data_IF_745225968074
#
_entry.id   IF_745225968074
#
_cell.length_a   1.000
_cell.length_b   1.000
_cell.length_c   1.000
_cell.angle_alpha   90.00
_cell.angle_beta   90.00
_cell.angle_gamma   90.00
#
_symmetry.space_group_name_H-M   'P 1'
#
loop_
_entity.id
_entity.type
_entity.pdbx_description
1 polymer ?
#
# COMPACT_ATOMS: atom_id res chain seq x y z
N UNK A 1 -7.34 -17.44 -53.24
CA UNK A 1 -8.30 -17.17 -52.36
C UNK A 1 -7.79 -18.01 -50.81
N UNK A 2 -6.96 -16.65 -50.45
CA UNK A 2 -6.70 -16.93 -48.92
C UNK A 2 -6.61 -18.34 -48.29
N UNK A 3 -5.15 -18.20 -48.08
CA UNK A 3 -5.07 -19.44 -46.64
C UNK A 3 -4.84 -19.43 -45.41
N UNK A 4 -5.86 -19.95 -44.60
CA UNK A 4 -6.59 -19.99 -43.25
C UNK A 4 -5.37 -20.22 -42.72
N UNK A 5 -4.41 -19.40 -41.86
CA UNK A 5 -3.56 -20.10 -40.74
C UNK A 5 -4.29 -19.64 -39.63
N UNK A 6 -4.88 -20.76 -39.49
CA UNK A 6 -5.19 -21.03 -37.09
C UNK A 6 -3.82 -21.17 -36.88
N UNK A 7 -3.32 -20.36 -36.16
CA UNK A 7 -2.07 -20.54 -35.20
C UNK A 7 -2.73 -19.29 -34.21
N UNK A 8 -2.32 -19.38 -33.15
CA UNK A 8 -2.02 -21.22 -32.14
C UNK A 8 -2.86 -20.49 -30.91
N UNK A 9 -3.29 -22.10 -29.99
CA UNK A 9 -2.84 -21.67 -28.30
C UNK A 9 -3.78 -21.01 -27.33
N UNK A 10 -4.18 -21.41 -26.91
CA UNK A 10 -4.65 -20.93 -25.49
C UNK A 10 -3.55 -21.76 -24.74
N UNK A 11 -3.05 -20.50 -23.81
CA UNK A 11 -2.28 -20.78 -22.77
C UNK A 11 -2.60 -19.35 -22.09
N UNK A 12 -3.65 -19.76 -20.95
CA UNK A 12 -4.27 -19.31 -19.81
C UNK A 12 -3.56 -19.86 -18.49
N UNK A 13 -2.41 -19.12 -18.18
CA UNK A 13 -1.60 -19.34 -17.11
C UNK A 13 -1.01 -18.20 -16.39
N UNK A 14 -1.21 -18.07 -15.40
CA UNK A 14 -1.06 -16.91 -14.55
C UNK A 14 0.97 -16.93 -14.23
N UNK A 15 1.11 -15.88 -14.12
CA UNK A 15 2.45 -15.19 -13.75
C UNK A 15 2.20 -15.20 -12.32
N UNK A 16 2.27 -16.49 -11.57
CA UNK A 16 2.49 -16.69 -10.27
C UNK A 16 3.89 -16.78 -10.36
N UNK A 17 4.95 -15.48 -10.55
CA UNK A 17 6.51 -15.27 -10.02
C UNK A 17 6.83 -15.41 -8.86
N UNK A 18 6.81 -17.23 -8.44
CA UNK A 18 7.63 -17.11 -7.33
C UNK A 18 8.96 -17.45 -7.99
N UNK A 19 9.67 -16.09 -7.37
CA UNK A 19 11.20 -16.20 -7.22
C UNK A 19 11.81 -15.63 -5.80
N UNK A 20 12.15 -16.69 -5.21
CA UNK A 20 13.52 -16.65 -4.33
C UNK A 20 13.24 -14.96 -3.20
N UNK A 21 13.06 -15.06 -1.97
CA UNK A 21 13.99 -15.54 -0.95
C UNK A 21 12.97 -15.95 0.18
N UNK A 22 13.51 -16.49 0.96
CA UNK A 22 12.62 -17.47 2.27
C UNK A 22 12.58 -16.14 3.56
N UNK A 23 11.13 -15.94 3.21
CA UNK A 23 11.45 -15.36 5.19
C UNK A 23 9.49 -14.88 4.60
N UNK A 24 8.95 -16.05 5.94
CA UNK A 24 7.80 -15.96 6.53
C UNK A 24 6.15 -16.21 5.81
N UNK A 25 5.76 -17.09 5.84
CA UNK A 25 4.31 -17.77 5.84
C UNK A 25 3.79 -16.41 6.09
N UNK A 26 2.82 -16.33 4.54
CA UNK A 26 2.05 -15.35 3.96
C UNK A 26 1.22 -14.59 5.17
N UNK A 27 1.22 -13.99 6.07
CA UNK A 27 -0.10 -13.61 6.61
C UNK A 27 -1.46 -13.39 5.82
N UNK A 28 -2.64 -14.51 5.78
CA UNK A 28 -2.93 -14.41 4.60
C UNK A 28 -4.27 -12.92 4.79
N UNK A 29 -3.56 -12.23 3.34
CA UNK A 29 -4.42 -11.42 3.14
C UNK A 29 -3.89 -9.88 3.40
N UNK A 30 -2.68 -9.43 3.83
CA UNK A 30 -1.98 -8.33 3.75
C UNK A 30 -1.16 -8.30 2.33
N UNK A 31 -0.51 -7.05 2.13
CA UNK A 31 -0.22 -7.13 0.73
C UNK A 31 1.37 -6.00 1.37
N UNK A 32 2.20 -6.30 1.09
CA UNK A 32 3.55 -5.85 1.57
C UNK A 32 3.66 -3.89 0.79
N UNK A 33 4.52 -3.11 1.13
CA UNK A 33 4.83 -1.98 0.68
C UNK A 33 5.70 -2.52 -0.30
N UNK A 34 5.30 -2.44 -1.72
CA UNK A 34 5.78 -2.23 -2.69
C UNK A 34 4.87 -1.20 -3.63
N UNK A 35 5.82 -0.61 -4.86
CA UNK A 35 4.91 0.46 -5.13
C UNK A 35 4.87 -0.19 -7.03
N UNK A 36 2.98 -0.82 -6.42
CA UNK A 36 1.80 -1.32 -7.40
C UNK A 36 1.80 -0.41 -8.08
N UNK A 37 1.83 1.05 -8.11
CA UNK A 37 1.22 1.73 -9.14
C UNK A 37 2.13 2.55 -9.94
N UNK A 38 2.12 2.32 -11.32
CA UNK A 38 3.25 2.65 -11.87
C UNK A 38 3.21 4.66 -12.55
N UNK A 39 2.43 4.85 -11.89
CA UNK A 39 2.18 6.26 -12.12
C UNK A 39 3.33 7.07 -10.97
N UNK A 40 3.55 6.36 -9.61
CA UNK A 40 3.90 6.30 -9.19
C UNK A 40 5.55 6.28 -8.93
N UNK A 41 6.46 7.82 -9.41
CA UNK A 41 7.93 7.58 -9.05
C UNK A 41 8.20 6.59 -8.11
N UNK A 42 9.41 5.01 -8.20
CA UNK A 42 9.40 4.45 -7.01
C UNK A 42 10.60 5.50 -5.88
N UNK A 43 11.27 6.58 -6.11
CA UNK A 43 11.76 7.40 -5.38
C UNK A 43 10.83 8.42 -4.19
N UNK A 44 10.12 8.86 -5.04
CA UNK A 44 8.75 9.20 -3.98
C UNK A 44 8.26 8.06 -3.14
N UNK A 45 7.71 7.41 -3.67
CA UNK A 45 7.13 5.92 -2.80
C UNK A 45 8.37 5.78 -1.91
N UNK A 46 9.41 5.65 -2.05
CA UNK A 46 10.50 5.17 -0.88
C UNK A 46 10.52 6.44 -0.16
N UNK A 47 11.08 7.92 -0.42
CA UNK A 47 10.60 8.88 0.04
C UNK A 47 9.40 8.83 1.23
N UNK A 48 8.43 8.80 0.66
CA UNK A 48 7.26 8.65 1.59
C UNK A 48 7.11 6.95 3.02
N UNK A 49 7.39 6.05 2.36
CA UNK A 49 7.92 4.86 3.32
C UNK A 49 9.09 4.84 3.99
N UNK A 50 9.89 6.01 3.90
CA UNK A 50 11.44 6.30 4.71
C UNK A 50 10.41 7.46 5.99
N UNK A 51 9.78 8.12 5.34
CA UNK A 51 9.15 9.21 6.44
C UNK A 51 8.47 8.60 8.05
N UNK A 52 7.90 7.48 6.85
CA UNK A 52 6.90 6.22 8.10
C UNK A 52 7.64 5.75 9.10
N UNK A 53 9.11 5.42 8.46
CA UNK A 53 9.74 4.76 9.00
C UNK A 53 11.00 5.62 9.91
N UNK A 54 10.88 6.47 10.04
CA UNK A 54 11.80 7.75 10.92
C UNK A 54 10.37 8.40 11.89
N UNK A 55 9.64 8.47 11.25
CA UNK A 55 8.15 8.41 12.65
C UNK A 55 7.78 7.33 13.42
N UNK A 56 7.92 6.00 12.97
CA UNK A 56 7.35 4.63 13.66
C UNK A 56 8.93 4.32 13.65
N UNK A 57 9.70 4.37 14.87
CA UNK A 57 11.07 3.34 15.01
C UNK A 57 10.99 2.15 15.67
N UNK A 58 9.72 1.76 16.30
CA UNK A 58 9.79 0.49 16.99
C UNK A 58 9.63 -0.51 15.85
N UNK A 59 11.04 -1.45 15.96
CA UNK A 59 11.17 -2.67 14.81
C UNK A 59 10.30 -3.69 15.30
N UNK A 60 9.52 -3.99 16.78
CA UNK A 60 8.14 -5.23 16.18
C UNK A 60 6.93 -4.72 15.31
N UNK A 61 7.14 -3.72 14.94
CA UNK A 61 6.09 -3.29 13.40
C UNK A 61 6.61 -3.48 12.39
N UNK A 62 5.34 -3.89 11.44
CA UNK A 62 5.56 -3.98 10.70
C UNK A 62 4.57 -3.37 9.76
N UNK A 63 4.82 -2.75 8.26
CA UNK A 63 4.01 -1.88 7.74
C UNK A 63 3.44 -2.37 6.27
N UNK A 64 2.28 -2.46 5.90
CA UNK A 64 1.35 -2.97 5.05
C UNK A 64 0.48 -1.88 4.46
N UNK A 65 -0.20 -2.07 3.38
CA UNK A 65 -0.99 -1.60 2.56
C UNK A 65 -2.33 -1.60 3.30
N UNK A 66 -3.10 -0.34 3.12
CA UNK A 66 -4.59 -0.27 3.77
C UNK A 66 -5.69 -1.12 3.15
N UNK A 67 -5.76 -1.25 1.99
CA UNK A 67 -6.43 -1.53 0.94
C UNK A 67 -6.85 -3.16 1.19
N UNK A 68 -5.85 -3.99 1.62
CA UNK A 68 -6.43 -5.78 1.93
C UNK A 68 -7.45 -5.34 3.09
N UNK A 69 -7.19 -4.50 4.23
CA UNK A 69 -8.36 -4.40 5.08
C UNK A 69 -9.60 -3.73 4.60
N UNK A 70 -9.82 -3.32 3.63
CA UNK A 70 -11.45 -3.07 3.50
C UNK A 70 -11.77 -3.91 3.00
N UNK A 71 -11.63 -5.33 2.66
CA UNK A 71 -11.94 -6.96 1.79
C UNK A 71 -12.73 -7.65 3.53
N UNK A 72 -12.44 -7.27 4.89
CA UNK A 72 -12.75 -8.19 5.80
C UNK A 72 -13.57 -7.36 6.75
N UNK A 73 -14.18 -5.80 6.37
CA UNK A 73 -15.29 -4.87 7.17
C UNK A 73 -14.87 -4.80 8.33
N UNK A 74 -13.36 -4.95 8.79
CA UNK A 74 -12.93 -4.48 10.39
C UNK A 74 -11.75 -3.64 10.09
N UNK A 75 -12.12 -2.51 9.26
CA UNK A 75 -11.46 -1.38 8.73
C UNK A 75 -11.29 -0.18 9.93
N UNK A 76 -12.96 -0.15 10.32
CA UNK A 76 -13.26 0.71 11.47
C UNK A 76 -12.61 0.34 12.40
N UNK A 77 -12.25 -0.63 12.97
CA UNK A 77 -11.59 -0.75 14.44
C UNK A 77 -9.75 -0.18 14.56
N UNK A 78 -9.83 -0.01 13.47
CA UNK A 78 -8.07 0.38 13.26
C UNK A 78 -8.29 1.65 12.69
N UNK A 79 -8.83 2.42 12.81
CA UNK A 79 -9.22 3.45 12.34
C UNK A 79 -9.74 4.88 12.78
N UNK A 80 -10.08 6.36 13.21
CA UNK A 80 -10.70 7.34 14.03
C UNK A 80 -11.74 7.45 12.79
N UNK A 81 -13.56 7.65 13.34
CA UNK A 81 -14.27 7.71 12.59
C UNK A 81 -14.34 8.67 11.72
N UNK A 82 -13.54 9.92 11.53
CA UNK A 82 -12.96 10.97 10.77
C UNK A 82 -12.63 10.21 9.57
N UNK A 83 -11.36 9.47 9.87
CA UNK A 83 -10.71 8.62 9.07
C UNK A 83 -11.09 7.29 8.45
N UNK A 84 -11.99 6.55 8.91
CA UNK A 84 -13.14 6.07 8.69
C UNK A 84 -13.91 6.37 6.80
N UNK A 85 -14.17 7.53 7.10
CA UNK A 85 -15.32 8.01 5.90
C UNK A 85 -14.27 8.21 4.99
N UNK A 86 -12.89 8.88 5.00
CA UNK A 86 -11.91 9.36 4.21
C UNK A 86 -11.45 8.18 3.70
N UNK A 87 -11.04 7.52 4.23
CA UNK A 87 -10.30 6.38 3.47
C UNK A 87 -11.43 5.29 2.95
N UNK A 88 -12.41 5.17 3.07
CA UNK A 88 -13.37 4.26 2.76
C UNK A 88 -13.72 5.12 1.01
N UNK A 89 -13.89 6.39 1.02
CA UNK A 89 -14.09 6.75 -0.32
C UNK A 89 -13.11 7.11 -1.08
N UNK A 90 -11.76 7.14 -0.59
CA UNK A 90 -10.71 6.91 -1.19
C UNK A 90 -10.48 5.22 -1.86
N UNK A 91 -10.72 4.60 -0.98
CA UNK A 91 -10.58 3.16 -1.60
C UNK A 91 -11.61 2.81 -3.08
N UNK A 92 -12.83 3.19 -2.65
CA UNK A 92 -13.63 3.51 -3.93
C UNK A 92 -13.38 4.06 -4.86
N UNK A 93 -12.27 5.13 -4.93
CA UNK A 93 -11.62 5.96 -6.35
C UNK A 93 -10.71 5.99 -6.27
N UNK A 94 -10.03 4.17 -5.47
CA UNK A 94 -8.63 3.67 -6.02
C UNK A 94 -7.37 4.95 -5.50
N UNK A 95 -7.57 5.98 -4.59
CA UNK A 95 -6.82 7.02 -4.19
C UNK A 95 -6.02 6.65 -2.84
N UNK A 96 -6.31 5.36 -1.96
CA UNK A 96 -5.45 4.64 -1.05
C UNK A 96 -3.58 5.06 -1.64
N UNK A 97 -3.68 4.68 -2.74
CA UNK A 97 -1.93 4.70 -2.84
C UNK A 97 -2.15 5.77 -4.69
N UNK A 98 -1.22 6.96 -4.22
CA UNK A 98 -1.08 7.88 -5.21
C UNK A 98 -0.01 8.32 -5.06
N UNK A 99 0.44 9.72 -6.17
CA UNK A 99 1.44 10.20 -6.01
C UNK A 99 1.39 11.11 -4.88
N UNK A 100 0.24 11.36 -4.01
CA UNK A 100 -0.16 12.27 -2.54
C UNK A 100 -0.31 11.77 -1.82
N UNK A 101 -0.91 10.53 -1.75
CA UNK A 101 -1.36 9.89 -0.72
C UNK A 101 -0.89 8.49 -0.18
N UNK A 102 -0.49 8.16 0.53
CA UNK A 102 -0.15 6.49 0.96
C UNK A 102 -0.88 6.28 2.25
N UNK A 103 -2.06 5.29 2.37
CA UNK A 103 -2.26 4.54 3.72
C UNK A 103 -1.80 3.58 3.45
N UNK A 104 -1.15 3.38 4.71
CA UNK A 104 -0.53 2.40 5.56
C UNK A 104 -1.21 2.02 6.84
N UNK A 105 -1.03 0.82 7.16
CA UNK A 105 -1.22 0.15 8.81
C UNK A 105 -0.56 -0.63 9.31
N UNK A 106 0.02 -0.17 10.39
CA UNK A 106 1.13 -1.21 10.89
C UNK A 106 0.37 -2.00 11.94
N UNK A 107 1.25 -3.35 11.38
CA UNK A 107 1.02 -4.70 12.18
C UNK A 107 1.96 -5.22 13.44
N UNK A 108 1.82 -5.84 14.56
CA UNK A 108 3.11 -6.21 15.11
C UNK A 108 2.80 -7.82 14.65
N UNK A 109 4.30 -7.74 14.72
CA UNK A 109 5.38 -8.75 14.45
C UNK A 109 5.23 -10.13 15.02
N UNK A 110 5.02 -9.94 16.79
CA UNK A 110 4.57 -10.59 17.63
C UNK A 110 3.51 -11.29 17.85
N UNK A 111 2.46 -10.92 17.26
CA UNK A 111 0.92 -11.47 17.97
C UNK A 111 0.18 -10.68 16.80
N UNK A 112 0.69 -10.44 15.01
CA UNK A 112 -0.28 -10.17 14.06
C UNK A 112 -1.49 -9.12 14.02
N UNK A 113 -1.56 -8.98 15.56
CA UNK A 113 -2.83 -7.88 15.60
C UNK A 113 -2.69 -5.87 14.89
N UNK A 114 -3.49 -5.62 13.97
CA UNK A 114 -2.93 -4.65 13.32
C UNK A 114 -3.15 -3.13 14.67
N UNK A 115 -2.70 -2.69 14.52
CA UNK A 115 -2.16 -1.85 15.22
C UNK A 115 -2.99 -0.09 15.15
N UNK A 116 -2.56 0.63 14.55
CA UNK A 116 -3.07 1.86 13.42
C UNK A 116 -3.05 1.94 12.23
N UNK A 117 -3.83 2.82 11.72
CA UNK A 117 -3.88 3.26 10.41
C UNK A 117 -2.96 4.77 10.23
N UNK A 118 -2.22 4.76 9.52
CA UNK A 118 -1.14 5.71 8.65
C UNK A 118 -1.64 6.69 7.29
N UNK A 119 -1.99 7.67 7.48
CA UNK A 119 -2.09 8.49 5.99
C UNK A 119 -0.45 9.27 5.62
N UNK A 120 0.24 8.89 4.51
CA UNK A 120 1.48 9.84 4.67
C UNK A 120 1.10 10.49 3.60
N UNK A 121 1.07 11.70 3.54
CA UNK A 121 1.00 12.92 2.87
C UNK A 121 1.98 13.61 1.94
N UNK A 122 1.49 14.33 1.05
CA UNK A 122 2.67 15.93 0.37
C UNK A 122 1.69 16.31 0.47
N UNK A 123 2.49 17.67 1.29
CA UNK A 123 1.73 19.14 1.68
C UNK A 123 2.45 20.16 0.26
N UNK A 124 3.53 19.79 -0.18
CA UNK A 124 3.99 20.85 -1.59
C UNK A 124 4.63 19.97 -2.77
N UNK A 125 3.77 20.66 -3.62
CA UNK A 125 4.38 19.88 -4.92
C UNK A 125 5.00 21.19 -5.82
N UNK A 126 6.19 20.52 -6.49
CA UNK A 126 6.93 21.48 -7.40
C UNK A 126 7.61 20.70 -8.60
N UNK A 127 8.48 21.68 -8.79
CA UNK A 127 9.23 20.95 -10.48
C UNK A 127 9.77 19.33 -10.19
N UNK A 128 10.02 18.90 -8.71
CA UNK A 128 10.06 17.38 -8.44
C UNK A 128 9.04 17.55 -8.03
N UNK A 129 9.32 16.08 -7.77
CA UNK A 129 7.93 15.35 -7.86
C UNK A 129 7.17 15.89 -6.10
N UNK A 130 6.49 14.79 -5.34
CA UNK A 130 6.84 15.21 -3.24
C UNK A 130 7.76 15.92 -3.27
N UNK A 131 8.23 16.62 -2.84
CA UNK A 131 9.23 16.99 -2.15
C UNK A 131 9.39 16.14 -0.60
N UNK A 132 10.63 15.21 -0.49
CA UNK A 132 10.15 14.48 0.78
C UNK A 132 10.47 15.57 2.62
N UNK A 133 11.46 16.83 2.23
CA UNK A 133 10.93 18.05 3.38
C UNK A 133 9.28 18.12 3.64
N UNK A 134 8.71 17.91 2.82
CA UNK A 134 6.87 18.10 3.17
C UNK A 134 6.31 17.10 2.54
N UNK A 135 6.82 15.93 3.16
CA UNK A 135 5.77 14.64 3.16
C UNK A 135 5.81 14.63 4.83
N UNK A 136 4.37 14.29 4.77
CA UNK A 136 3.76 14.60 6.64
C UNK A 136 3.01 12.99 6.69
N UNK A 137 3.40 12.59 8.09
CA UNK A 137 2.62 11.63 8.34
C UNK A 137 1.97 11.61 9.41
N UNK A 138 0.68 11.08 9.07
CA UNK A 138 -0.63 11.43 10.03
C UNK A 138 -1.28 10.11 10.69
N UNK A 139 -1.25 10.06 11.90
CA UNK A 139 -1.81 9.08 12.47
C UNK A 139 -3.37 9.50 12.24
N UNK A 140 -4.00 8.13 12.15
CA UNK A 140 -5.29 7.99 12.09
C UNK A 140 -6.20 6.89 12.60
N UNK A 141 -5.04 6.40 13.51
CA UNK A 141 -5.61 5.11 14.57
C UNK A 141 -6.52 5.64 15.58
N UNK A 142 -7.21 4.72 16.05
CA UNK A 142 -7.86 4.57 17.63
C UNK A 142 -6.78 4.26 18.75
#
# INVERSE_FOLDING_TARGET
>A
MNKLKILSSMVLIGFVLLGCNGEGEVRKGFVKLENTNPTIKQENYDAMINKLKEKITNKDFEFYHAETLFNGENWKNYTSEDAFGKFTAWKQQGRLINDQNLVVVVVDKNNNKVGSAYEIKCSKYGKFECDPEHIIVVPNGK
#
